data_IF_577811140686
#
_entry.id   IF_577811140686
#
_cell.length_a   1.000
_cell.length_b   1.000
_cell.length_c   1.000
_cell.angle_alpha   90.00
_cell.angle_beta   90.00
_cell.angle_gamma   90.00
#
_symmetry.space_group_name_H-M   'P 1'
#
loop_
_entity.id
_entity.type
_entity.pdbx_description
1 polymer ?
2 non-polymer ?
3 non-polymer ?
4 water ?
#
# COMPACT_ATOMS: atom_id res chain seq x y z
N UNK A 13 -29.14 -2.83 -13.11
CA UNK A 13 -28.72 -4.24 -13.40
C UNK A 13 -27.21 -4.46 -13.29
N UNK A 14 -26.50 -3.43 -12.86
CA UNK A 14 -25.04 -3.43 -12.91
C UNK A 14 -24.46 -4.01 -11.62
N UNK A 15 -23.39 -4.81 -11.74
CA UNK A 15 -22.69 -5.35 -10.56
C UNK A 15 -22.01 -4.20 -9.83
N UNK A 16 -22.49 -3.85 -8.63
CA UNK A 16 -21.97 -2.69 -7.93
C UNK A 16 -20.51 -2.90 -7.47
N UNK A 17 -20.12 -4.15 -7.25
CA UNK A 17 -18.75 -4.43 -6.86
C UNK A 17 -17.75 -4.13 -7.96
N UNK A 18 -18.10 -4.42 -9.21
CA UNK A 18 -17.20 -4.09 -10.30
C UNK A 18 -17.09 -2.55 -10.46
N UNK A 19 -18.23 -1.88 -10.42
CA UNK A 19 -18.25 -0.42 -10.47
C UNK A 19 -17.42 0.19 -9.36
N UNK A 20 -17.56 -0.30 -8.13
CA UNK A 20 -16.88 0.30 -7.00
C UNK A 20 -15.36 0.15 -7.10
N UNK A 21 -14.90 -1.02 -7.52
CA UNK A 21 -13.50 -1.23 -7.74
C UNK A 21 -12.97 -0.32 -8.85
N UNK A 22 -13.70 -0.17 -9.97
CA UNK A 22 -13.27 0.76 -11.01
C UNK A 22 -13.14 2.20 -10.50
N UNK A 23 -14.11 2.62 -9.69
CA UNK A 23 -14.05 3.96 -9.07
C UNK A 23 -12.86 4.13 -8.14
N UNK A 24 -12.59 3.13 -7.30
CA UNK A 24 -11.47 3.21 -6.38
C UNK A 24 -10.13 3.25 -7.15
N UNK A 25 -10.00 2.39 -8.17
CA UNK A 25 -8.76 2.34 -8.95
C UNK A 25 -8.55 3.64 -9.75
N UNK A 26 -9.62 4.23 -10.25
CA UNK A 26 -9.49 5.51 -10.90
C UNK A 26 -8.94 6.59 -9.95
N UNK A 27 -9.52 6.67 -8.75
CA UNK A 27 -9.04 7.57 -7.70
C UNK A 27 -7.55 7.35 -7.40
N UNK A 28 -7.16 6.09 -7.23
CA UNK A 28 -5.77 5.74 -6.94
C UNK A 28 -4.78 6.28 -7.99
N UNK A 29 -5.21 6.31 -9.24
CA UNK A 29 -4.35 6.70 -10.35
C UNK A 29 -4.37 8.15 -10.75
N UNK A 30 -5.14 8.98 -10.04
CA UNK A 30 -5.27 10.39 -10.43
C UNK A 30 -3.93 11.13 -10.28
N UNK A 31 -3.16 10.84 -9.23
CA UNK A 31 -1.84 11.45 -9.10
C UNK A 31 -0.83 10.69 -9.95
N UNK A 32 -0.27 11.36 -10.96
CA UNK A 32 0.69 10.74 -11.88
C UNK A 32 1.93 10.23 -11.14
N UNK A 33 2.39 9.04 -11.51
CA UNK A 33 3.51 8.39 -10.83
C UNK A 33 3.24 7.84 -9.43
N UNK A 34 1.99 7.87 -8.96
CA UNK A 34 1.66 7.35 -7.62
C UNK A 34 1.87 5.84 -7.57
N UNK A 35 2.29 5.34 -6.41
CA UNK A 35 2.42 3.90 -6.19
C UNK A 35 1.07 3.22 -6.23
N UNK A 36 0.94 2.10 -6.98
CA UNK A 36 -0.38 1.45 -7.00
C UNK A 36 -0.77 0.99 -5.62
N UNK A 37 -2.06 1.04 -5.33
CA UNK A 37 -2.52 0.67 -4.00
C UNK A 37 -2.44 -0.82 -3.77
N UNK A 38 -2.14 -1.18 -2.53
CA UNK A 38 -2.15 -2.56 -2.13
C UNK A 38 -3.55 -3.14 -2.09
N UNK A 39 -3.64 -4.47 -2.25
CA UNK A 39 -4.99 -5.09 -2.29
C UNK A 39 -5.84 -4.76 -1.07
N UNK A 40 -5.28 -4.86 0.15
CA UNK A 40 -6.16 -4.54 1.30
C UNK A 40 -6.69 -3.10 1.33
N UNK A 41 -5.90 -2.16 0.86
CA UNK A 41 -6.32 -0.79 0.76
C UNK A 41 -7.45 -0.61 -0.26
N UNK A 42 -7.31 -1.27 -1.41
CA UNK A 42 -8.39 -1.24 -2.40
C UNK A 42 -9.68 -1.83 -1.80
N UNK A 43 -9.54 -2.98 -1.13
CA UNK A 43 -10.69 -3.66 -0.49
C UNK A 43 -11.34 -2.78 0.56
N UNK A 44 -10.51 -2.13 1.38
CA UNK A 44 -11.04 -1.22 2.39
C UNK A 44 -11.77 -0.04 1.75
N UNK A 45 -11.18 0.60 0.75
CA UNK A 45 -11.79 1.80 0.20
C UNK A 45 -13.05 1.47 -0.64
N UNK A 46 -13.08 0.28 -1.25
CA UNK A 46 -14.24 -0.24 -2.00
C UNK A 46 -15.31 -0.85 -1.09
N UNK A 47 -14.97 -1.04 0.17
CA UNK A 47 -15.83 -1.69 1.15
C UNK A 47 -16.23 -3.11 0.76
N UNK A 48 -15.26 -3.88 0.29
CA UNK A 48 -15.46 -5.23 -0.19
C UNK A 48 -14.59 -6.16 0.63
N UNK A 49 -15.10 -7.36 0.95
CA UNK A 49 -14.23 -8.40 1.47
C UNK A 49 -13.14 -8.75 0.45
N UNK A 50 -11.98 -9.19 0.93
CA UNK A 50 -10.88 -9.54 0.04
C UNK A 50 -11.27 -10.59 -1.02
N UNK A 51 -12.11 -11.57 -0.65
CA UNK A 51 -12.49 -12.59 -1.64
C UNK A 51 -13.24 -11.97 -2.83
N UNK A 52 -14.12 -11.02 -2.55
CA UNK A 52 -14.87 -10.34 -3.61
C UNK A 52 -13.94 -9.46 -4.46
N UNK A 53 -13.03 -8.76 -3.80
CA UNK A 53 -12.07 -7.92 -4.53
C UNK A 53 -11.28 -8.79 -5.51
N UNK A 54 -10.78 -9.92 -5.04
CA UNK A 54 -9.98 -10.81 -5.91
C UNK A 54 -10.74 -11.29 -7.13
N UNK A 55 -12.04 -11.58 -6.94
CA UNK A 55 -12.89 -12.01 -8.03
C UNK A 55 -13.02 -10.90 -9.07
N UNK A 56 -13.35 -9.71 -8.58
CA UNK A 56 -13.50 -8.54 -9.44
C UNK A 56 -12.19 -8.23 -10.19
N UNK A 57 -11.06 -8.28 -9.49
CA UNK A 57 -9.78 -7.99 -10.16
C UNK A 57 -9.44 -9.04 -11.18
N UNK A 58 -9.72 -10.31 -10.90
CA UNK A 58 -9.48 -11.32 -11.90
C UNK A 58 -10.27 -11.00 -13.17
N UNK A 59 -11.51 -10.58 -13.00
CA UNK A 59 -12.35 -10.23 -14.14
C UNK A 59 -11.86 -8.98 -14.86
N UNK A 60 -11.46 -7.96 -14.11
CA UNK A 60 -10.90 -6.75 -14.75
C UNK A 60 -9.56 -6.99 -15.44
N UNK A 61 -8.74 -7.88 -14.86
CA UNK A 61 -7.46 -8.26 -15.46
C UNK A 61 -7.72 -9.02 -16.77
N UNK A 62 -8.67 -9.96 -16.74
CA UNK A 62 -9.07 -10.67 -17.95
C UNK A 62 -9.53 -9.76 -19.06
N UNK A 63 -10.20 -8.69 -18.68
CA UNK A 63 -10.72 -7.72 -19.62
C UNK A 63 -9.68 -6.71 -20.14
N UNK A 64 -8.48 -6.75 -19.60
CA UNK A 64 -7.42 -5.83 -20.01
C UNK A 64 -7.48 -4.44 -19.37
N UNK A 65 -8.32 -4.29 -18.35
CA UNK A 65 -8.59 -3.00 -17.71
C UNK A 65 -7.78 -2.77 -16.42
N UNK A 66 -7.26 -3.85 -15.82
CA UNK A 66 -6.52 -3.72 -14.58
C UNK A 66 -5.31 -4.60 -14.65
N UNK A 67 -4.25 -4.14 -13.99
CA UNK A 67 -3.02 -4.89 -13.77
C UNK A 67 -3.07 -5.34 -12.34
N UNK A 68 -2.87 -6.63 -12.13
CA UNK A 68 -2.87 -7.17 -10.77
C UNK A 68 -1.50 -7.79 -10.63
N UNK A 69 -0.69 -7.26 -9.70
CA UNK A 69 0.70 -7.70 -9.52
C UNK A 69 0.85 -8.32 -8.13
N UNK A 70 1.07 -9.62 -8.07
CA UNK A 70 1.28 -10.35 -6.80
C UNK A 70 2.65 -11.04 -6.75
N UNK A 71 3.16 -11.21 -5.54
CA UNK A 71 4.41 -11.90 -5.26
C UNK A 71 4.09 -13.32 -4.83
N UNK A 72 5.13 -14.06 -4.44
CA UNK A 72 5.00 -15.49 -4.19
C UNK A 72 4.00 -15.80 -3.08
N UNK A 73 3.87 -14.91 -2.11
CA UNK A 73 2.86 -15.09 -1.08
C UNK A 73 1.44 -14.68 -1.44
N UNK A 74 1.22 -14.22 -2.66
CA UNK A 74 -0.11 -13.93 -3.13
C UNK A 74 -0.51 -12.52 -2.76
N UNK A 75 0.36 -11.78 -2.07
CA UNK A 75 0.07 -10.36 -1.75
C UNK A 75 0.62 -9.44 -2.84
N UNK A 76 0.02 -8.26 -2.97
CA UNK A 76 0.53 -7.29 -3.92
C UNK A 76 -0.34 -6.07 -4.11
N UNK A 77 -0.52 -5.63 -5.36
CA UNK A 77 -1.18 -4.37 -5.63
C UNK A 77 -1.92 -4.47 -6.97
N UNK A 78 -2.73 -3.48 -7.25
CA UNK A 78 -3.46 -3.45 -8.51
C UNK A 78 -3.70 -2.00 -8.91
N UNK A 79 -3.92 -1.83 -10.19
CA UNK A 79 -4.08 -0.50 -10.79
C UNK A 79 -4.79 -0.67 -12.14
N UNK A 80 -5.29 0.43 -12.68
CA UNK A 80 -5.83 0.42 -14.05
C UNK A 80 -4.68 0.39 -15.04
N UNK A 81 -4.87 -0.37 -16.12
CA UNK A 81 -4.00 -0.32 -17.26
C UNK A 81 -4.21 1.04 -17.95
N UNK A 82 -3.40 1.35 -18.96
CA UNK A 82 -3.65 2.58 -19.71
C UNK A 82 -5.07 2.56 -20.30
N UNK A 83 -5.49 1.41 -20.80
CA UNK A 83 -6.87 1.24 -21.29
C UNK A 83 -7.92 1.48 -20.24
N UNK A 84 -7.74 0.86 -19.08
CA UNK A 84 -8.70 1.06 -18.03
C UNK A 84 -8.77 2.50 -17.54
N UNK A 85 -7.62 3.15 -17.44
CA UNK A 85 -7.55 4.52 -16.88
C UNK A 85 -8.25 5.47 -17.78
N UNK A 86 -7.99 5.36 -19.08
CA UNK A 86 -8.62 6.24 -20.05
C UNK A 86 -10.12 6.01 -20.09
N UNK A 87 -10.56 4.74 -20.04
CA UNK A 87 -11.99 4.43 -20.05
C UNK A 87 -12.68 4.89 -18.77
N UNK A 88 -12.03 4.70 -17.63
CA UNK A 88 -12.62 5.09 -16.36
C UNK A 88 -12.93 6.59 -16.27
N UNK A 89 -12.06 7.40 -16.86
CA UNK A 89 -12.25 8.86 -16.95
C UNK A 89 -13.50 9.27 -17.75
N UNK A 90 -13.84 8.46 -18.74
CA UNK A 90 -14.99 8.68 -19.57
C UNK A 90 -16.26 8.09 -18.96
N UNK A 91 -16.14 6.90 -18.40
CA UNK A 91 -17.29 6.20 -17.85
C UNK A 91 -17.83 6.99 -16.63
N UNK A 92 -16.92 7.60 -15.87
CA UNK A 92 -17.28 8.36 -14.65
C UNK A 92 -16.74 9.78 -14.83
N UNK A 93 -17.41 10.59 -15.67
CA UNK A 93 -16.88 11.92 -16.01
C UNK A 93 -16.87 12.97 -14.89
N UNK B 13 5.77 23.32 5.94
CA UNK B 13 7.06 23.14 6.67
C UNK B 13 7.20 21.75 7.28
N UNK B 14 6.52 20.76 6.73
CA UNK B 14 6.55 19.41 7.29
C UNK B 14 7.52 18.57 6.48
N UNK B 15 8.25 17.66 7.14
CA UNK B 15 9.14 16.76 6.41
C UNK B 15 8.32 15.75 5.61
N UNK B 16 8.35 15.85 4.27
CA UNK B 16 7.46 15.00 3.49
C UNK B 16 7.86 13.53 3.52
N UNK B 17 9.13 13.25 3.80
CA UNK B 17 9.61 11.85 3.85
C UNK B 17 9.08 11.16 5.08
N UNK B 18 8.99 11.88 6.20
CA UNK B 18 8.49 11.27 7.42
C UNK B 18 6.99 10.99 7.26
N UNK B 19 6.27 11.94 6.69
CA UNK B 19 4.84 11.74 6.36
C UNK B 19 4.63 10.53 5.44
N UNK B 20 5.40 10.45 4.37
CA UNK B 20 5.28 9.36 3.41
C UNK B 20 5.50 7.98 4.05
N UNK B 21 6.53 7.85 4.89
CA UNK B 21 6.75 6.57 5.57
C UNK B 21 5.64 6.24 6.53
N UNK B 22 5.15 7.22 7.28
CA UNK B 22 4.02 6.94 8.17
C UNK B 22 2.83 6.44 7.39
N UNK B 23 2.56 7.05 6.24
CA UNK B 23 1.41 6.61 5.44
C UNK B 23 1.59 5.24 4.82
N UNK B 24 2.79 4.95 4.33
CA UNK B 24 3.11 3.61 3.81
C UNK B 24 2.97 2.52 4.86
N UNK B 25 3.55 2.74 6.05
CA UNK B 25 3.39 1.78 7.11
C UNK B 25 1.95 1.68 7.61
N UNK B 26 1.21 2.77 7.60
CA UNK B 26 -0.21 2.70 7.94
C UNK B 26 -0.97 1.78 6.99
N UNK B 27 -0.73 1.93 5.70
CA UNK B 27 -1.32 1.05 4.68
C UNK B 27 -0.94 -0.42 4.91
N UNK B 28 0.31 -0.64 5.25
CA UNK B 28 0.81 -2.00 5.48
C UNK B 28 0.05 -2.70 6.58
N UNK B 29 -0.41 -1.91 7.55
CA UNK B 29 -1.08 -2.46 8.72
C UNK B 29 -2.58 -2.65 8.60
N UNK B 30 -3.17 -2.45 7.42
CA UNK B 30 -4.62 -2.51 7.28
C UNK B 30 -5.16 -3.85 7.70
N UNK B 31 -4.53 -4.92 7.21
CA UNK B 31 -4.93 -6.28 7.58
C UNK B 31 -4.34 -6.69 8.93
N UNK B 32 -5.21 -6.87 9.93
CA UNK B 32 -4.74 -7.29 11.26
C UNK B 32 -3.93 -8.59 11.20
N UNK B 33 -2.79 -8.56 11.86
CA UNK B 33 -1.89 -9.71 11.85
C UNK B 33 -1.12 -9.99 10.57
N UNK B 34 -1.17 -9.07 9.60
CA UNK B 34 -0.40 -9.26 8.37
C UNK B 34 1.11 -9.19 8.68
N UNK B 35 1.87 -9.92 7.89
CA UNK B 35 3.30 -9.91 7.96
C UNK B 35 3.80 -8.52 7.55
N UNK B 36 4.67 -7.91 8.38
CA UNK B 36 5.22 -6.61 7.97
C UNK B 36 5.89 -6.66 6.63
N UNK B 37 5.87 -5.54 5.94
CA UNK B 37 6.54 -5.41 4.66
C UNK B 37 8.06 -5.30 4.85
N UNK B 38 8.80 -5.79 3.87
CA UNK B 38 10.26 -5.71 3.92
C UNK B 38 10.74 -4.26 3.70
N UNK B 39 11.93 -3.94 4.17
CA UNK B 39 12.49 -2.61 3.93
C UNK B 39 12.54 -2.25 2.42
N UNK B 40 13.03 -3.16 1.52
CA UNK B 40 12.93 -2.83 0.09
C UNK B 40 11.54 -2.50 -0.45
N UNK B 41 10.53 -3.23 0.00
CA UNK B 41 9.17 -2.93 -0.41
C UNK B 41 8.74 -1.57 0.10
N UNK B 42 9.02 -1.27 1.36
CA UNK B 42 8.61 0.01 1.89
C UNK B 42 9.34 1.12 1.15
N UNK B 43 10.63 0.95 0.91
CA UNK B 43 11.36 1.99 0.17
C UNK B 43 10.77 2.19 -1.22
N UNK B 44 10.51 1.10 -1.90
CA UNK B 44 9.91 1.16 -3.22
C UNK B 44 8.59 1.88 -3.19
N UNK B 45 7.68 1.50 -2.28
CA UNK B 45 6.34 2.08 -2.27
C UNK B 45 6.35 3.54 -1.80
N UNK B 46 7.27 3.87 -0.90
CA UNK B 46 7.44 5.27 -0.45
C UNK B 46 8.16 6.14 -1.47
N UNK B 47 8.75 5.50 -2.49
CA UNK B 47 9.57 6.18 -3.52
C UNK B 47 10.76 6.92 -2.88
N UNK B 48 11.36 6.28 -1.87
CA UNK B 48 12.53 6.86 -1.18
C UNK B 48 13.76 5.99 -1.38
N UNK B 49 14.93 6.63 -1.49
CA UNK B 49 16.18 5.88 -1.38
C UNK B 49 16.27 5.17 -0.07
N UNK B 50 16.93 4.02 -0.06
CA UNK B 50 17.05 3.25 1.18
C UNK B 50 17.67 4.09 2.29
N UNK B 51 18.66 4.95 1.99
CA UNK B 51 19.30 5.69 3.08
C UNK B 51 18.32 6.65 3.75
N UNK B 52 17.42 7.24 2.96
CA UNK B 52 16.40 8.15 3.47
C UNK B 52 15.37 7.36 4.30
N UNK B 53 14.94 6.23 3.77
CA UNK B 53 14.04 5.34 4.53
C UNK B 53 14.64 5.00 5.90
N UNK B 54 15.91 4.61 5.93
CA UNK B 54 16.48 4.20 7.21
C UNK B 54 16.59 5.38 8.18
N UNK B 55 16.87 6.58 7.67
CA UNK B 55 16.88 7.78 8.51
C UNK B 55 15.51 7.99 9.14
N UNK B 56 14.47 7.98 8.31
CA UNK B 56 13.13 8.18 8.77
C UNK B 56 12.70 7.09 9.77
N UNK B 57 13.05 5.84 9.45
CA UNK B 57 12.69 4.75 10.37
C UNK B 57 13.40 4.86 11.71
N UNK B 58 14.64 5.35 11.74
CA UNK B 58 15.32 5.53 13.01
C UNK B 58 14.59 6.58 13.83
N UNK B 59 14.15 7.65 13.15
CA UNK B 59 13.44 8.72 13.87
C UNK B 59 12.09 8.22 14.39
N UNK B 60 11.36 7.47 13.57
CA UNK B 60 10.04 7.00 14.00
C UNK B 60 10.18 5.92 15.08
N UNK B 61 11.22 5.09 15.01
CA UNK B 61 11.56 4.12 16.07
C UNK B 61 11.89 4.84 17.39
N UNK B 62 12.76 5.85 17.32
CA UNK B 62 13.07 6.66 18.50
C UNK B 62 11.83 7.26 19.12
N UNK B 63 10.88 7.65 18.30
CA UNK B 63 9.68 8.28 18.78
C UNK B 63 8.66 7.26 19.34
N UNK B 64 8.92 5.98 19.16
CA UNK B 64 8.00 4.94 19.63
C UNK B 64 6.85 4.65 18.69
N UNK B 65 6.92 5.16 17.46
CA UNK B 65 5.83 5.03 16.50
C UNK B 65 6.02 3.91 15.46
N UNK B 66 7.24 3.39 15.34
CA UNK B 66 7.56 2.26 14.47
C UNK B 66 8.41 1.25 15.12
N UNK B 67 8.21 0.01 14.67
CA UNK B 67 9.01 -1.15 15.03
C UNK B 67 9.87 -1.44 13.82
N UNK B 68 11.18 -1.49 14.00
CA UNK B 68 12.07 -1.74 12.90
C UNK B 68 12.88 -2.98 13.28
N UNK B 69 12.74 -4.05 12.50
CA UNK B 69 13.30 -5.36 12.83
C UNK B 69 14.32 -5.77 11.79
N UNK B 70 15.59 -5.77 12.17
CA UNK B 70 16.67 -6.15 11.28
C UNK B 70 17.52 -7.28 11.79
N UNK B 71 18.17 -7.95 10.87
CA UNK B 71 19.05 -9.06 11.22
C UNK B 71 20.45 -8.78 10.75
N UNK B 72 21.36 -9.62 11.25
CA UNK B 72 22.80 -9.42 11.21
C UNK B 72 23.26 -8.86 9.90
N UNK B 73 22.59 -9.20 8.81
CA UNK B 73 22.92 -8.58 7.53
C UNK B 73 22.28 -7.18 7.29
N UNK B 74 21.45 -6.72 8.24
CA UNK B 74 20.71 -5.42 8.19
C UNK B 74 19.45 -5.46 7.34
N UNK B 75 19.16 -6.64 6.79
CA UNK B 75 17.89 -6.88 6.08
C UNK B 75 16.76 -7.19 7.09
N UNK B 76 15.51 -6.89 6.70
CA UNK B 76 14.61 -6.34 7.67
C UNK B 76 13.23 -5.99 7.17
N UNK B 77 12.43 -5.58 8.13
CA UNK B 77 11.06 -5.19 7.91
C UNK B 77 10.73 -4.13 8.95
N UNK B 78 9.62 -3.44 8.75
CA UNK B 78 9.21 -2.39 9.65
C UNK B 78 7.69 -2.30 9.62
N UNK B 79 7.15 -1.72 10.68
CA UNK B 79 5.70 -1.57 10.83
C UNK B 79 5.41 -0.48 11.85
N UNK B 80 4.19 0.04 11.89
CA UNK B 80 3.86 0.88 13.04
C UNK B 80 3.60 0.14 14.34
N UNK B 81 3.95 0.80 15.45
CA UNK B 81 3.60 0.30 16.76
C UNK B 81 2.13 0.56 16.93
N UNK B 82 1.55 0.08 18.02
CA UNK B 82 0.15 0.42 18.38
C UNK B 82 -0.02 1.96 18.46
N UNK B 83 0.96 2.61 19.05
CA UNK B 83 0.97 4.06 19.19
C UNK B 83 1.00 4.71 17.84
N UNK B 84 1.87 4.23 16.95
CA UNK B 84 2.00 4.80 15.63
C UNK B 84 0.78 4.60 14.80
N UNK B 85 0.20 3.41 14.88
CA UNK B 85 -1.02 3.11 14.10
C UNK B 85 -2.19 4.04 14.45
N UNK B 86 -2.43 4.25 15.73
CA UNK B 86 -3.56 5.02 16.22
C UNK B 86 -3.31 6.48 15.86
N UNK B 87 -2.10 6.95 16.07
CA UNK B 87 -1.79 8.34 15.71
C UNK B 87 -1.87 8.61 14.23
N UNK B 88 -1.35 7.71 13.40
CA UNK B 88 -1.34 7.90 11.96
C UNK B 88 -2.78 8.00 11.40
N UNK B 89 -3.71 7.30 12.02
CA UNK B 89 -5.12 7.31 11.62
C UNK B 89 -5.74 8.67 11.95
N UNK B 90 -5.31 9.25 13.05
CA UNK B 90 -5.84 10.51 13.52
C UNK B 90 -5.19 11.72 12.84
N UNK B 91 -3.89 11.65 12.63
CA UNK B 91 -3.13 12.78 12.10
C UNK B 91 -3.47 13.00 10.61
N UNK B 92 -3.83 11.93 9.90
CA UNK B 92 -4.19 12.00 8.49
C UNK B 92 -5.54 11.32 8.35
N UNK B 93 -6.62 12.00 8.77
CA UNK B 93 -7.94 11.34 8.78
C UNK B 93 -8.61 11.17 7.40
X LIG C 1 -2.36 -8.19 -0.01
X LIG C 1 -1.76 -7.56 -1.07
X LIG C 1 -3.33 -9.16 -0.26
X LIG C 1 -1.96 -7.83 1.31
X LIG D 1 -4.06 3.57 4.27
#
# INVERSE_FOLDING_TARGET
GXSDPGNEQNGDGIDPAIVEVLLVLREAGIENGATPWSLPKIAKRAQLPMSVLRRVLTQLQAAGLADVSVEADGRGHASLTQEGAALAAQLFPDPF
GXSDPGNEQNGDGIDPAIVEVLLVLREAGIENGATPWSLPKIAKRAQLPMSVLRRVLTQLQAAGLADVSVEADGRGHASLTQEGAALAAQLFPDPF
NO3 N O1 O2 O3
CL CL
#
